data_IF_017588461019
#
_entry.id   IF_017588461019
#
_cell.length_a   1.000
_cell.length_b   1.000
_cell.length_c   1.000
_cell.angle_alpha   90.00
_cell.angle_beta   90.00
_cell.angle_gamma   90.00
#
_symmetry.space_group_name_H-M   'P 1'
#
loop_
_entity.id
_entity.type
_entity.pdbx_description
1 polymer ?
#
# COMPACT_ATOMS: atom_id res chain seq x y z
N UNK A 1 14.08 -11.91 19.08
CA UNK A 1 14.67 -11.41 18.30
C UNK A 1 14.37 -11.99 16.72
N UNK A 2 14.43 -10.81 16.03
CA UNK A 2 13.84 -10.98 14.46
C UNK A 2 14.95 -11.53 13.63
N UNK A 3 15.02 -12.88 13.32
CA UNK A 3 15.84 -13.39 12.82
C UNK A 3 16.09 -12.77 11.05
N UNK A 4 17.14 -12.03 10.49
CA UNK A 4 17.59 -11.32 9.67
C UNK A 4 16.34 -10.51 8.85
N UNK A 5 16.80 -9.70 8.86
CA UNK A 5 15.62 -8.63 7.84
C UNK A 5 15.94 -9.15 6.30
N UNK A 6 15.23 -9.18 6.10
CA UNK A 6 15.71 -9.67 4.32
C UNK A 6 16.03 -8.35 3.56
N UNK A 7 17.00 -8.48 3.03
CA UNK A 7 17.67 -7.28 2.67
C UNK A 7 16.87 -6.77 1.22
N UNK A 8 16.50 -7.86 0.50
CA UNK A 8 15.17 -6.94 -0.40
C UNK A 8 13.73 -6.44 0.13
N UNK A 9 13.85 -6.72 1.36
CA UNK A 9 12.80 -5.72 1.93
C UNK A 9 13.08 -4.26 2.63
N UNK A 10 12.63 -3.26 1.70
CA UNK A 10 12.81 -1.78 2.78
C UNK A 10 11.28 -1.12 3.62
N UNK A 11 12.17 -1.59 4.47
CA UNK A 11 11.17 -1.55 6.28
C UNK A 11 10.73 0.16 5.96
N UNK A 12 9.84 0.41 5.28
CA UNK A 12 9.26 2.12 5.78
C UNK A 12 9.04 2.24 7.37
N UNK A 13 7.97 1.65 8.07
CA UNK A 13 7.56 1.77 9.03
C UNK A 13 7.09 0.54 9.43
N UNK A 14 6.43 0.01 10.92
CA UNK A 14 5.91 -0.92 10.88
C UNK A 14 4.38 -1.47 9.99
N UNK A 15 4.08 -0.54 9.42
CA UNK A 15 2.84 -1.01 8.51
C UNK A 15 2.94 -0.70 7.19
N UNK A 16 3.98 -0.26 6.83
CA UNK A 16 4.30 -0.11 5.49
C UNK A 16 5.54 -0.43 4.96
N UNK A 17 5.87 -1.68 3.54
CA UNK A 17 7.08 -1.61 3.42
C UNK A 17 7.52 -1.50 1.95
N UNK A 18 8.16 -2.01 0.95
CA UNK A 18 8.45 -1.94 0.02
C UNK A 18 9.95 -2.82 -0.82
N UNK A 19 9.34 -3.44 -2.09
CA UNK A 19 9.98 -5.02 -2.18
C UNK A 19 9.84 -4.34 -3.71
N UNK A 20 10.28 -4.90 -4.51
CA UNK A 20 10.27 -5.09 -5.93
C UNK A 20 9.59 -6.31 -6.16
N UNK A 21 8.40 -6.47 -6.94
CA UNK A 21 7.63 -7.45 -6.98
C UNK A 21 7.84 -8.41 -7.44
N UNK A 22 8.46 -8.88 -8.06
CA UNK A 22 9.15 -9.88 -9.09
C UNK A 22 10.21 -10.71 -7.70
N UNK A 23 10.74 -10.20 -6.93
CA UNK A 23 11.37 -11.09 -5.65
C UNK A 23 10.67 -11.47 -4.59
N UNK A 24 9.24 -11.34 -4.65
CA UNK A 24 8.39 -11.93 -4.17
C UNK A 24 7.94 -13.36 -3.59
N UNK A 25 8.10 -14.10 -4.96
CA UNK A 25 8.30 -15.61 -4.95
C UNK A 25 9.52 -16.01 -3.60
N UNK A 26 10.46 -15.12 -3.93
CA UNK A 26 11.85 -15.74 -3.10
C UNK A 26 11.76 -15.08 -1.30
N UNK A 27 10.67 -14.50 -0.85
CA UNK A 27 10.24 -13.75 0.09
C UNK A 27 9.01 -14.56 1.17
N UNK A 28 9.47 -15.58 1.44
CA UNK A 28 7.92 -16.23 2.23
C UNK A 28 7.22 -15.75 2.85
N UNK A 29 7.68 -14.36 3.68
CA UNK A 29 7.26 -13.29 5.04
C UNK A 29 5.87 -12.68 3.97
N UNK A 30 5.99 -12.92 2.63
CA UNK A 30 4.95 -12.08 1.94
C UNK A 30 4.31 -12.73 0.90
N UNK A 31 2.67 -13.01 1.61
CA UNK A 31 1.84 -13.82 0.60
C UNK A 31 1.07 -12.96 -0.74
N UNK A 32 2.14 -13.18 -1.93
CA UNK A 32 1.45 -12.59 -3.02
C UNK A 32 0.85 -13.68 -4.24
N UNK A 33 -0.03 -13.36 -4.30
CA UNK A 33 -0.88 -13.88 -5.61
C UNK A 33 -1.26 -12.96 -7.02
N UNK A 34 -0.18 -12.67 -7.80
CA UNK A 34 0.39 -11.94 -8.98
C UNK A 34 -1.07 -12.16 -9.55
N UNK A 35 -1.71 -11.17 -10.24
CA UNK A 35 -2.78 -11.20 -11.02
C UNK A 35 -2.39 -11.53 -12.76
N UNK A 36 -2.56 -12.74 -13.58
CA UNK A 36 -1.32 -12.97 -14.30
C UNK A 36 -2.19 -12.28 -15.97
N UNK A 37 -3.27 -10.80 -15.72
CA UNK A 37 -3.76 -10.64 -16.37
C UNK A 37 -3.84 -8.83 -16.59
N UNK A 38 -2.74 -9.02 -15.18
CA UNK A 38 -2.26 -7.56 -14.87
C UNK A 38 -0.54 -7.53 -14.63
N UNK A 39 0.38 -6.76 -15.75
CA UNK A 39 1.61 -6.34 -15.73
C UNK A 39 2.13 -6.26 -13.92
N UNK A 40 3.03 -6.56 -13.59
CA UNK A 40 3.78 -6.19 -12.24
C UNK A 40 4.24 -5.00 -12.20
N UNK A 41 4.68 -4.34 -12.68
CA UNK A 41 5.23 -2.65 -13.10
C UNK A 41 3.85 -1.64 -13.06
N UNK A 42 2.51 -2.22 -13.27
CA UNK A 42 1.44 -1.39 -13.38
C UNK A 42 0.69 -1.41 -11.64
N UNK A 43 1.67 -2.96 -11.15
CA UNK A 43 0.69 -2.71 -9.62
C UNK A 43 1.23 -2.11 -8.54
N UNK A 44 0.53 -0.80 -7.90
CA UNK A 44 1.17 0.01 -6.99
C UNK A 44 1.74 -0.31 -5.41
N UNK A 45 0.92 -1.57 -5.06
CA UNK A 45 1.51 -2.10 -4.13
C UNK A 45 -0.06 -3.43 -3.69
N UNK A 46 -0.06 -4.02 -2.33
CA UNK A 46 -0.95 -4.53 -1.91
C UNK A 46 -0.39 -4.87 -0.37
N UNK A 47 -2.12 -5.46 0.06
CA UNK A 47 -1.77 -5.65 1.47
C UNK A 47 -1.36 -6.89 1.77
N UNK A 48 -0.77 -7.38 2.81
CA UNK A 48 0.05 -8.42 3.35
C UNK A 48 -1.18 -9.02 4.25
N UNK A 49 -1.32 -10.54 4.72
CA UNK A 49 -1.99 -11.25 5.71
C UNK A 49 -2.18 -10.15 7.08
N UNK A 50 -1.08 -9.67 7.51
CA UNK A 50 -0.94 -8.79 8.54
C UNK A 50 -1.47 -7.35 8.76
N UNK A 51 -2.17 -6.84 7.73
CA UNK A 51 -2.38 -5.38 7.73
C UNK A 51 -1.09 -4.48 7.19
N UNK A 52 -0.23 -5.51 6.55
CA UNK A 52 0.89 -4.34 6.40
C UNK A 52 0.83 -4.28 4.62
N UNK A 53 0.91 -3.00 4.18
CA UNK A 53 1.10 -2.72 2.90
C UNK A 53 2.30 -2.51 2.31
N UNK A 54 2.36 -3.48 1.74
CA UNK A 54 3.72 -3.89 0.80
C UNK A 54 3.55 -3.18 -0.78
N UNK A 55 4.60 -1.98 -0.91
CA UNK A 55 4.48 -1.12 -2.03
C UNK A 55 5.45 -1.60 -2.98
N UNK A 56 5.36 -1.81 -4.79
CA UNK A 56 6.45 -2.52 -5.79
C UNK A 56 7.33 -1.29 -5.92
N UNK A 57 8.53 -1.42 -5.70
CA UNK A 57 9.37 -0.67 -6.01
C UNK A 57 9.47 -0.75 -7.52
N UNK A 58 8.85 -1.92 -8.52
CA UNK A 58 9.10 -1.93 -9.67
C UNK A 58 8.06 -1.09 -10.32
N UNK A 59 6.92 -0.20 -9.61
CA UNK A 59 5.85 0.95 -10.33
C UNK A 59 6.35 2.11 -10.63
N UNK A 60 6.14 2.84 -12.10
CA UNK A 60 7.00 3.86 -12.42
C UNK A 60 6.73 5.03 -11.28
N UNK A 61 5.73 5.28 -10.62
CA UNK A 61 5.14 6.07 -9.92
C UNK A 61 5.63 5.41 -8.28
N UNK A 62 6.25 4.88 -8.03
CA UNK A 62 7.26 4.31 -6.47
C UNK A 62 7.16 5.48 -5.69
N UNK A 63 8.16 6.21 -5.71
CA UNK A 63 8.66 7.17 -5.00
C UNK A 63 7.17 8.56 -4.28
N UNK A 64 6.14 8.26 -5.74
CA UNK A 64 5.37 9.48 -5.40
C UNK A 64 4.32 8.69 -4.23
N UNK A 65 3.82 7.08 -4.15
CA UNK A 65 3.15 6.45 -4.19
C UNK A 65 3.68 6.39 -2.61
N UNK A 66 5.02 5.86 -2.07
CA UNK A 66 5.45 5.99 -0.95
C UNK A 66 5.45 7.16 -0.27
N UNK A 67 5.79 7.99 -0.96
CA UNK A 67 5.60 9.37 0.17
C UNK A 67 4.07 9.55 0.22
N UNK A 68 3.03 9.79 -0.23
CA UNK A 68 1.89 9.97 -0.52
C UNK A 68 0.74 8.98 0.63
N UNK A 69 1.78 7.78 0.90
CA UNK A 69 0.90 6.60 1.55
C UNK A 69 1.33 6.91 2.64
N UNK A 70 2.54 7.18 2.90
CA UNK A 70 3.13 8.07 4.48
C UNK A 70 2.64 9.18 4.81
N UNK A 71 2.21 9.70 3.81
CA UNK A 71 1.15 11.32 4.91
C UNK A 71 0.04 10.48 4.82
N UNK A 72 -1.05 9.95 4.01
CA UNK A 72 -2.14 9.19 4.35
C UNK A 72 -2.10 8.69 5.77
N UNK A 73 -1.16 7.74 6.03
CA UNK A 73 -1.62 7.08 7.44
C UNK A 73 -1.17 7.75 8.39
N UNK A 74 -0.92 9.09 8.23
CA UNK A 74 -1.14 9.82 9.61
C UNK A 74 -1.95 10.21 9.69
N UNK A 75 -2.99 10.65 8.72
CA UNK A 75 -4.85 11.01 8.77
C UNK A 75 -5.82 10.57 9.78
N UNK A 76 -6.75 10.95 10.31
CA UNK A 76 -7.71 10.28 10.72
C UNK A 76 -8.83 9.60 10.21
N UNK A 77 -9.51 8.65 10.33
CA UNK A 77 -10.10 8.35 9.21
C UNK A 77 -11.79 9.45 9.35
N UNK A 78 -12.16 10.24 9.63
CA UNK A 78 -12.77 11.47 9.29
C UNK A 78 -12.21 12.16 7.91
N UNK A 79 -10.71 12.24 8.15
CA UNK A 79 -10.02 13.40 7.08
C UNK A 79 -9.51 12.70 6.19
N UNK A 80 -9.50 11.24 5.98
CA UNK A 80 -9.18 10.72 4.84
C UNK A 80 -10.66 10.65 4.01
N UNK A 81 -12.25 10.24 5.01
CA UNK A 81 -13.22 10.49 4.09
C UNK A 81 -13.52 11.49 3.73
N UNK A 82 -12.94 12.39 3.95
CA UNK A 82 -13.39 13.93 3.65
C UNK A 82 -12.54 13.97 2.25
N UNK A 83 -11.34 13.90 2.21
CA UNK A 83 -10.47 13.86 0.99
C UNK A 83 -10.85 12.66 -0.53
N UNK A 84 -11.95 11.76 0.08
CA UNK A 84 -12.09 10.93 -1.35
C UNK A 84 -13.27 11.95 -1.37
N UNK A 85 -14.27 12.58 -0.59
CA UNK A 85 -15.46 12.92 -1.05
C UNK A 85 -15.06 14.18 -1.83
N UNK A 86 -14.04 15.21 -1.38
CA UNK A 86 -13.09 16.42 -2.22
C UNK A 86 -13.03 15.80 -3.56
N UNK A 87 -12.17 14.62 -3.99
CA UNK A 87 -11.79 14.34 -5.00
C UNK A 87 -12.98 13.74 -5.78
N UNK A 88 -13.98 13.25 -5.47
CA UNK A 88 -15.33 12.76 -5.87
C UNK A 88 -15.82 13.60 -6.83
N UNK A 89 -15.76 15.07 -6.00
CA UNK A 89 -16.32 16.44 -6.65
C UNK A 89 -15.56 16.99 -7.96
N UNK A 90 -14.60 16.94 -8.06
CA UNK A 90 -13.81 16.81 -9.38
C UNK A 90 -13.61 15.65 -10.54
N UNK A 91 -14.27 15.00 -11.56
CA UNK A 91 -14.30 14.36 -12.19
C UNK A 91 -12.75 13.91 -13.06
N UNK A 92 -12.06 14.94 -12.64
CA UNK A 92 -11.23 14.97 -14.06
C UNK A 92 -9.97 13.98 -13.54
N UNK A 93 -9.79 12.84 -13.56
CA UNK A 93 -8.78 11.74 -12.36
C UNK A 93 -7.36 12.52 -13.56
N UNK A 94 -7.34 13.08 -12.94
CA UNK A 94 -5.42 13.52 -12.93
C UNK A 94 -4.78 12.27 -12.66
N UNK A 95 -3.61 11.94 -13.19
CA UNK A 95 -2.98 10.69 -12.42
C UNK A 95 -2.51 11.39 -11.18
N UNK A 96 -2.40 12.15 -10.80
CA UNK A 96 -1.86 12.31 -9.32
C UNK A 96 -3.16 12.05 -8.17
N UNK A 97 -4.30 12.54 -8.48
CA UNK A 97 -5.46 11.88 -8.03
C UNK A 97 -6.17 10.84 -7.80
N UNK A 98 -5.99 9.75 -9.17
CA UNK A 98 -5.67 8.74 -8.87
C UNK A 98 -4.90 7.60 -8.03
N UNK A 99 -3.68 8.43 -7.64
CA UNK A 99 -2.24 7.85 -7.07
C UNK A 99 -3.39 7.77 -5.66
N UNK A 100 -3.17 9.50 -5.30
CA UNK A 100 -4.03 9.77 -3.88
C UNK A 100 -5.25 9.11 -3.11
N UNK A 101 -5.97 8.96 -4.17
CA UNK A 101 -7.09 8.65 -4.21
C UNK A 101 -7.07 6.84 -3.74
N UNK A 102 -5.94 6.22 -4.64
CA UNK A 102 -5.78 4.79 -4.38
C UNK A 102 -5.00 4.69 -3.02
N UNK A 103 -4.34 5.34 -2.36
CA UNK A 103 -3.51 5.50 -1.16
C UNK A 103 -4.80 5.94 0.10
N UNK A 104 -5.88 6.73 -0.06
CA UNK A 104 -6.57 6.95 0.78
C UNK A 104 -7.60 5.70 0.90
N UNK A 105 -7.96 5.11 -0.11
CA UNK A 105 -9.06 3.56 -0.15
C UNK A 105 -8.25 2.68 0.36
N UNK A 106 -6.81 2.47 0.26
CA UNK A 106 -5.91 1.59 0.82
C UNK A 106 -5.66 1.79 2.07
N UNK A 107 -5.34 3.21 2.79
CA UNK A 107 -5.32 2.87 4.37
C UNK A 107 -6.54 2.61 4.97
N UNK A 108 -7.85 3.34 4.09
CA UNK A 108 -8.76 2.69 5.01
C UNK A 108 -9.07 1.22 5.30
N UNK A 109 -8.96 0.54 3.83
CA UNK A 109 -8.71 -1.19 4.09
C UNK A 109 -7.81 -1.96 5.21
N UNK A 110 -6.88 -1.11 4.96
CA UNK A 110 -5.56 -1.50 6.18
C UNK A 110 -6.19 -1.52 7.40
N UNK A 111 -6.59 -0.37 7.70
CA UNK A 111 -7.12 0.16 8.95
C UNK A 111 -8.56 -1.29 9.48
N UNK A 112 -9.50 -1.64 8.55
CA UNK A 112 -10.47 -2.79 8.83
C UNK A 112 -9.46 -3.86 8.76
N UNK A 113 -8.60 -4.55 8.41
CA UNK A 113 -7.62 -5.95 8.57
C UNK A 113 -7.26 -5.73 9.81
N UNK A 114 -6.56 -4.89 10.07
CA UNK A 114 -5.75 -4.53 12.11
C UNK A 114 -6.84 -4.84 12.97
N UNK A 115 -8.49 -3.71 12.88
CA UNK A 115 -9.44 -3.69 13.85
C UNK A 115 -9.93 -5.28 14.00
N UNK A 116 -10.42 -5.73 12.45
CA UNK A 116 -10.64 -7.37 12.62
C UNK A 116 -9.69 -8.38 13.24
N UNK A 117 -8.51 -7.90 13.46
CA UNK A 117 -7.35 -8.95 14.12
C UNK A 117 -7.28 -8.90 15.70
N UNK A 118 -7.65 -7.57 15.98
CA UNK A 118 -7.89 -7.08 17.55
C UNK A 118 -9.29 -7.78 18.51
N UNK A 119 -9.98 -8.29 17.41
CA UNK A 119 -10.90 -9.33 18.10
C UNK A 119 -10.88 -10.43 18.19
N UNK A 120 -9.94 -11.52 18.39
CA UNK A 120 -9.65 -12.43 18.51
C UNK A 120 -8.22 -12.48 19.92
#
# INVERSE_FOLDING_TARGET
MLKHENPNIEVINKNLWAVHFSLIPLIPQINYKPDPSIPLEQVPGQFGPDGIMVLNKNFKHFELVKRTTKAVMKLKPRQIRKELDNLHRFPTNQPLQVIYRYCLLTELERRKVVKNRGNY
#
